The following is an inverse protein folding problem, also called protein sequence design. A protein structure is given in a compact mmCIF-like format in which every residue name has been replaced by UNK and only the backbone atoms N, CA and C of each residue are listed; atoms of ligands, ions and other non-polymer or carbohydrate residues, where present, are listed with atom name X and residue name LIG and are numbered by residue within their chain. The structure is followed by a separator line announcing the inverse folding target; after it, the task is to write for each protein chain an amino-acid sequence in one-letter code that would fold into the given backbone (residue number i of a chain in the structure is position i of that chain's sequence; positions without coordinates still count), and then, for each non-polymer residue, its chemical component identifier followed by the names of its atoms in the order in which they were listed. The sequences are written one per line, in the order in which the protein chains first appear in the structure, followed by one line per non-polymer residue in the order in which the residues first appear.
data_IF_779906467687
#
_entry.id   IF_779906467687
#
_cell.length_a   1.000
_cell.length_b   1.000
_cell.length_c   1.000
_cell.angle_alpha   90.00
_cell.angle_beta   90.00
_cell.angle_gamma   90.00
#
_symmetry.space_group_name_H-M   'P 1'
#
loop_
_entity.id
_entity.type
_entity.pdbx_description
1 polymer ?
#
# COMPACT_ATOMS: atom_id res chain seq x y z
N UNK A 1 14.08 -21.28 -73.83
CA UNK A 1 14.59 -22.44 -73.08
C UNK A 1 14.35 -22.78 -71.85
N UNK A 2 13.30 -23.47 -71.83
CA UNK A 2 12.74 -24.85 -71.85
C UNK A 2 13.85 -25.31 -70.77
N UNK A 3 13.58 -26.50 -69.65
CA UNK A 3 13.21 -28.29 -69.60
C UNK A 3 13.07 -27.93 -67.87
N UNK A 4 11.95 -28.74 -68.11
CA UNK A 4 11.07 -30.11 -67.19
C UNK A 4 11.93 -30.76 -66.66
N UNK A 5 11.93 -31.02 -65.59
CA UNK A 5 11.91 -32.96 -65.25
C UNK A 5 11.20 -33.01 -63.92
N UNK A 6 10.24 -33.68 -63.59
CA UNK A 6 9.37 -35.19 -63.71
C UNK A 6 9.20 -35.89 -62.40
N UNK A 7 7.97 -35.87 -61.94
CA UNK A 7 7.79 -36.57 -60.96
C UNK A 7 8.36 -38.28 -60.75
N UNK A 8 8.51 -38.06 -59.39
CA UNK A 8 8.57 -39.93 -58.72
C UNK A 8 7.43 -40.04 -57.64
N UNK A 9 6.69 -41.38 -57.72
CA UNK A 9 5.72 -40.86 -56.34
C UNK A 9 6.88 -41.79 -55.11
N UNK A 10 7.31 -42.02 -53.85
CA UNK A 10 7.52 -43.44 -53.22
C UNK A 10 5.97 -43.67 -52.44
N UNK A 11 6.40 -44.99 -52.24
CA UNK A 11 5.43 -45.58 -51.48
C UNK A 11 4.85 -45.46 -50.06
N UNK A 12 3.95 -45.39 -49.45
CA UNK A 12 2.90 -46.25 -48.26
C UNK A 12 4.31 -47.14 -47.72
N UNK A 13 4.25 -47.09 -46.02
CA UNK A 13 4.51 -48.34 -45.31
C UNK A 13 3.99 -47.81 -44.09
N UNK A 14 2.78 -49.00 -44.21
CA UNK A 14 1.83 -48.52 -43.21
C UNK A 14 2.66 -49.64 -42.16
N UNK A 15 3.02 -49.20 -41.44
CA UNK A 15 3.50 -49.56 -39.62
C UNK A 15 2.43 -49.15 -38.42
N UNK A 16 1.44 -49.72 -38.18
CA UNK A 16 0.52 -50.14 -36.89
C UNK A 16 1.59 -50.21 -35.51
N UNK A 17 1.24 -49.07 -34.63
CA UNK A 17 1.56 -49.32 -33.18
C UNK A 17 0.33 -48.67 -32.21
N UNK A 18 0.31 -49.63 -31.73
CA UNK A 18 -0.83 -49.13 -30.75
C UNK A 18 -0.77 -48.14 -29.68
N UNK A 19 -1.54 -47.41 -29.52
CA UNK A 19 -2.56 -46.58 -28.53
C UNK A 19 -1.85 -46.59 -27.13
N UNK A 20 -1.09 -46.48 -26.71
CA UNK A 20 -0.79 -46.11 -25.21
C UNK A 20 -1.52 -44.72 -25.11
N UNK A 21 -2.62 -44.54 -24.37
CA UNK A 21 -3.58 -43.91 -23.88
C UNK A 21 -3.01 -43.32 -22.55
N UNK A 22 -2.24 -42.03 -23.15
CA UNK A 22 -1.86 -41.35 -21.76
C UNK A 22 -3.33 -40.43 -20.71
N UNK A 23 -3.55 -41.02 -19.77
CA UNK A 23 -4.14 -40.39 -19.04
C UNK A 23 -3.59 -39.33 -18.69
N UNK A 24 -3.97 -38.45 -18.60
CA UNK A 24 -3.56 -36.89 -18.13
C UNK A 24 -4.46 -37.13 -16.36
N UNK A 25 -3.38 -37.19 -15.53
CA UNK A 25 -4.09 -36.90 -14.19
C UNK A 25 -4.26 -35.18 -14.01
N UNK A 26 -5.18 -34.70 -14.43
CA UNK A 26 -5.53 -33.54 -13.80
C UNK A 26 -5.36 -33.05 -12.63
N UNK A 27 -4.09 -32.50 -12.69
CA UNK A 27 -4.02 -32.08 -10.52
C UNK A 27 -4.69 -31.36 -9.96
N UNK A 28 -6.16 -31.67 -9.91
CA UNK A 28 -6.97 -30.21 -9.34
C UNK A 28 -6.09 -29.91 -7.82
N UNK A 29 -5.19 -28.46 -8.42
CA UNK A 29 -4.88 -27.76 -7.17
C UNK A 29 -6.00 -27.38 -6.39
N UNK A 30 -6.68 -28.00 -5.03
CA UNK A 30 -7.25 -27.66 -4.20
C UNK A 30 -6.66 -26.01 -3.80
N UNK A 31 -7.38 -25.18 -3.73
CA UNK A 31 -7.13 -23.83 -3.34
C UNK A 31 -7.07 -23.50 -1.85
N UNK A 32 -6.15 -23.57 -1.75
CA UNK A 32 -6.94 -23.34 0.18
C UNK A 32 -7.36 -21.98 0.69
N UNK A 33 -8.14 -21.91 1.17
CA UNK A 33 -9.15 -20.54 1.21
C UNK A 33 -8.26 -19.93 1.90
N UNK A 34 -8.44 -17.98 1.14
CA UNK A 34 -7.67 -16.93 1.28
C UNK A 34 -7.48 -16.81 2.74
N UNK A 35 -6.38 -16.99 3.40
CA UNK A 35 -6.55 -16.63 5.39
C UNK A 35 -6.61 -14.64 4.87
N UNK A 36 -7.30 -13.95 5.81
CA UNK A 36 -7.51 -12.95 5.96
C UNK A 36 -6.32 -12.72 6.55
N UNK A 37 -5.66 -11.40 6.23
CA UNK A 37 -4.64 -11.26 7.74
C UNK A 37 -5.38 -11.00 9.14
N UNK A 38 -5.05 -11.66 9.85
CA UNK A 38 -5.58 -11.87 11.18
C UNK A 38 -4.17 -11.02 11.85
N UNK A 39 -4.38 -9.64 12.66
CA UNK A 39 -3.63 -9.31 13.91
C UNK A 39 -4.13 -10.68 14.92
N UNK A 40 -3.48 -11.22 15.08
CA UNK A 40 -3.34 -11.87 16.55
C UNK A 40 -2.95 -11.41 17.65
N UNK A 41 -4.00 -10.52 18.27
CA UNK A 41 -3.86 -9.99 19.50
C UNK A 41 -3.83 -11.00 20.73
N UNK A 42 -3.01 -11.40 21.73
CA UNK A 42 -2.87 -12.35 23.04
C UNK A 42 -2.33 -10.97 23.61
N UNK A 43 -4.00 -11.37 24.92
CA UNK A 43 -4.10 -10.68 26.09
C UNK A 43 -2.83 -10.71 27.06
N UNK A 44 -2.02 -10.04 27.59
CA UNK A 44 -0.93 -10.41 28.53
C UNK A 44 -0.94 -11.05 29.61
N UNK A 45 -2.17 -10.92 30.17
CA UNK A 45 -3.18 -11.90 31.68
C UNK A 45 -3.49 -13.27 30.80
N UNK A 46 -3.45 -13.54 29.61
CA UNK A 46 -3.95 -14.65 28.96
C UNK A 46 -2.73 -15.85 28.95
N UNK A 47 -1.63 -15.71 29.41
CA UNK A 47 -0.71 -16.43 30.20
C UNK A 47 -0.96 -17.65 30.20
N UNK A 48 -0.43 -19.05 29.82
CA UNK A 48 -0.34 -20.48 29.82
C UNK A 48 0.45 -20.62 31.08
N UNK A 49 1.43 -19.72 31.66
CA UNK A 49 2.45 -20.02 32.76
C UNK A 49 3.35 -18.98 32.68
N UNK A 50 3.50 -18.49 33.96
CA UNK A 50 4.72 -17.05 34.39
C UNK A 50 5.56 -17.52 35.47
N UNK A 51 6.34 -16.20 35.62
CA UNK A 51 7.06 -16.28 36.87
C UNK A 51 7.40 -14.70 37.24
N UNK A 52 6.62 -14.34 38.20
CA UNK A 52 6.50 -12.94 38.61
C UNK A 52 5.44 -12.19 37.89
N UNK A 53 5.18 -10.89 37.86
CA UNK A 53 4.51 -10.27 38.05
C UNK A 53 3.03 -10.03 38.41
N UNK A 54 1.84 -9.64 38.50
CA UNK A 54 0.61 -9.49 38.65
C UNK A 54 -0.56 -8.95 38.24
N UNK A 55 -1.28 -9.49 37.92
CA UNK A 55 -2.75 -9.33 36.98
C UNK A 55 -3.15 -8.08 37.99
N UNK A 56 -3.69 -7.08 37.04
CA UNK A 56 -4.24 -5.55 37.90
C UNK A 56 -5.20 -5.10 36.37
N UNK A 57 -6.29 -4.40 36.71
CA UNK A 57 -7.11 -3.54 36.13
C UNK A 57 -6.32 -2.54 35.30
N UNK A 58 -6.45 -2.55 33.93
CA UNK A 58 -6.12 -1.34 33.31
C UNK A 58 -7.06 -0.13 32.81
N UNK A 59 -6.46 1.09 32.69
CA UNK A 59 -7.40 1.90 31.89
C UNK A 59 -7.16 2.31 30.98
N UNK A 60 -6.38 1.34 30.14
CA UNK A 60 -5.94 1.67 28.52
C UNK A 60 -7.20 1.36 27.48
N UNK A 61 -7.43 1.93 26.75
CA UNK A 61 -8.08 1.57 25.87
C UNK A 61 -8.51 0.12 24.93
N UNK A 62 -9.59 0.16 25.31
CA UNK A 62 -9.92 -0.98 25.78
C UNK A 62 -11.03 -1.70 26.88
N UNK A 63 -10.32 -1.24 27.81
CA UNK A 63 -10.61 -1.92 29.27
C UNK A 63 -9.70 -2.94 29.62
N UNK A 64 -10.45 -3.57 30.77
CA UNK A 64 -9.63 -4.97 30.99
C UNK A 64 -8.96 -5.19 31.71
N UNK A 65 -7.51 -6.08 31.73
CA UNK A 65 -6.34 -6.44 32.90
C UNK A 65 -5.22 -6.17 31.75
N UNK A 66 -3.99 -6.37 32.94
CA UNK A 66 -2.81 -6.39 32.33
C UNK A 66 -1.99 -7.17 33.20
N UNK A 67 -1.08 -7.25 32.75
CA UNK A 67 0.00 -7.77 33.89
C UNK A 67 1.35 -6.77 34.07
N UNK A 68 1.28 -6.67 35.62
CA UNK A 68 1.76 -5.08 36.26
C UNK A 68 3.25 -6.02 36.82
N UNK A 69 3.95 -5.36 37.59
CA UNK A 69 5.34 -5.38 38.73
C UNK A 69 6.31 -6.37 38.17
N UNK A 70 6.27 -6.23 36.38
CA UNK A 70 7.17 -6.65 35.75
C UNK A 70 8.74 -6.48 36.05
N UNK A 71 9.72 -7.05 36.39
CA UNK A 71 11.01 -7.07 36.98
C UNK A 71 12.41 -8.24 36.27
N UNK A 72 13.33 -7.66 36.07
CA UNK A 72 14.09 -8.63 35.38
C UNK A 72 14.32 -9.65 36.13
N UNK A 73 14.28 -10.93 34.78
CA UNK A 73 14.27 -12.07 35.35
C UNK A 73 13.02 -12.68 35.19
N UNK A 74 11.57 -12.22 34.99
CA UNK A 74 10.06 -12.09 35.03
C UNK A 74 9.96 -13.06 33.56
N UNK A 75 8.93 -13.71 33.68
CA UNK A 75 8.87 -13.98 32.16
C UNK A 75 7.00 -14.34 32.05
N UNK A 76 6.59 -14.33 31.01
CA UNK A 76 5.01 -14.69 30.48
C UNK A 76 4.69 -15.78 29.40
N UNK A 77 4.62 -16.49 29.41
CA UNK A 77 4.08 -18.08 28.49
C UNK A 77 2.91 -17.95 27.36
N UNK A 78 3.10 -17.80 26.85
CA UNK A 78 1.74 -17.74 25.77
C UNK A 78 1.70 -19.21 25.28
N UNK A 79 0.55 -20.28 24.89
CA UNK A 79 1.20 -21.67 24.36
C UNK A 79 0.15 -21.66 22.87
N UNK A 80 0.50 -22.08 21.80
CA UNK A 80 -0.30 -22.24 21.06
C UNK A 80 -0.66 -20.81 20.17
N UNK A 81 0.35 -19.91 20.27
CA UNK A 81 0.24 -18.46 19.85
C UNK A 81 0.29 -18.95 18.04
N UNK A 82 -0.83 -19.03 17.36
CA UNK A 82 -0.62 -19.37 15.50
C UNK A 82 -0.26 -17.96 15.12
N UNK A 83 1.33 -18.16 14.98
CA UNK A 83 2.32 -17.29 14.06
C UNK A 83 1.82 -17.24 12.37
N UNK A 84 0.37 -18.04 11.72
CA UNK A 84 -0.15 -18.01 10.63
C UNK A 84 0.93 -19.14 9.96
N UNK A 85 0.77 -19.13 8.25
CA UNK A 85 1.10 -20.16 7.70
C UNK A 85 2.71 -19.41 6.95
N UNK A 86 2.70 -18.57 6.52
CA UNK A 86 3.65 -17.54 6.72
C UNK A 86 4.79 -17.03 7.73
N UNK A 87 4.33 -16.84 8.68
CA UNK A 87 4.74 -16.69 10.08
C UNK A 87 4.66 -14.99 10.11
N UNK A 88 4.79 -14.56 11.60
CA UNK A 88 4.58 -13.42 11.92
C UNK A 88 5.22 -12.25 10.74
N UNK A 89 4.96 -11.07 10.34
CA UNK A 89 5.92 -10.16 9.89
C UNK A 89 6.22 -9.37 11.19
N UNK A 90 5.57 -8.47 11.90
CA UNK A 90 6.09 -7.73 12.74
C UNK A 90 5.05 -8.37 13.99
N UNK A 91 5.57 -7.82 15.19
CA UNK A 91 4.97 -8.20 16.42
C UNK A 91 4.92 -6.67 17.22
N UNK A 92 3.77 -6.16 17.76
CA UNK A 92 3.88 -5.43 18.86
C UNK A 92 3.84 -5.54 20.03
N UNK A 93 4.27 -4.57 21.13
CA UNK A 93 3.57 -5.06 22.38
C UNK A 93 3.47 -3.43 23.21
N UNK A 94 2.09 -3.72 24.10
CA UNK A 94 1.37 -2.51 24.43
C UNK A 94 2.02 -2.13 25.74
N UNK A 95 2.82 -1.17 26.39
CA UNK A 95 3.70 -1.46 27.35
C UNK A 95 3.17 -0.01 28.02
N UNK A 96 3.47 -0.01 29.59
CA UNK A 96 3.46 1.16 30.67
C UNK A 96 4.52 1.00 31.51
N UNK A 97 5.29 2.42 31.57
CA UNK A 97 6.71 2.32 32.55
C UNK A 97 6.69 3.75 33.08
N UNK A 98 6.94 3.64 34.29
CA UNK A 98 7.03 4.98 34.65
C UNK A 98 8.25 5.12 34.78
N UNK A 99 9.23 4.22 35.27
CA UNK A 99 10.59 4.31 35.51
C UNK A 99 11.72 4.82 34.62
N UNK A 100 11.64 4.23 33.52
CA UNK A 100 12.29 4.88 31.82
C UNK A 100 13.81 3.88 32.63
N UNK A 101 14.20 2.77 33.12
CA UNK A 101 15.23 2.25 33.28
C UNK A 101 15.68 1.57 32.01
N UNK A 102 16.86 1.56 31.91
CA UNK A 102 17.43 0.35 30.39
C UNK A 102 16.47 -1.52 30.86
N UNK A 103 15.38 -1.29 30.63
CA UNK A 103 14.86 -2.60 30.53
C UNK A 103 14.64 -2.83 29.21
N UNK A 104 14.62 -4.39 28.83
CA UNK A 104 14.09 -4.49 27.57
C UNK A 104 13.16 -6.31 27.98
N UNK A 105 12.22 -5.69 27.27
CA UNK A 105 11.20 -7.15 26.58
C UNK A 105 11.50 -7.91 25.48
N UNK A 106 11.65 -8.81 25.63
CA UNK A 106 12.22 -9.77 24.54
C UNK A 106 11.44 -11.00 24.25
N UNK A 107 10.62 -10.89 23.11
CA UNK A 107 10.20 -12.20 22.92
C UNK A 107 11.16 -13.79 22.24
N UNK A 108 10.73 -14.62 22.81
CA UNK A 108 11.47 -15.89 22.03
C UNK A 108 10.62 -16.93 22.07
N UNK A 109 10.79 -17.35 20.96
CA UNK A 109 9.95 -18.82 20.57
C UNK A 109 10.20 -20.45 21.12
N UNK A 110 9.39 -21.16 21.50
CA UNK A 110 10.17 -22.38 22.23
C UNK A 110 10.40 -22.40 23.29
N UNK A 111 10.91 -21.74 24.00
CA UNK A 111 11.44 -21.92 25.38
C UNK A 111 12.23 -20.25 25.82
N UNK A 112 12.21 -20.30 27.24
CA UNK A 112 13.10 -19.11 27.54
C UNK A 112 13.99 -18.68 27.45
N UNK A 113 15.40 -19.90 26.46
CA UNK A 113 16.62 -19.81 26.26
C UNK A 113 16.59 -19.91 24.99
N UNK A 114 15.49 -19.65 23.75
CA UNK A 114 14.74 -19.88 22.35
C UNK A 114 15.35 -19.08 21.88
N UNK A 115 15.00 -19.01 20.57
CA UNK A 115 15.62 -17.59 19.72
C UNK A 115 14.71 -16.96 20.07
N UNK A 116 15.30 -15.53 19.93
CA UNK A 116 14.92 -14.48 20.38
C UNK A 116 14.42 -13.72 18.84
N UNK A 117 12.89 -13.73 18.99
CA UNK A 117 12.10 -13.18 17.86
C UNK A 117 11.91 -11.69 17.80
N UNK A 118 11.62 -11.13 18.80
CA UNK A 118 11.76 -9.56 18.41
C UNK A 118 12.22 -8.86 20.26
N UNK A 119 13.14 -7.78 20.36
CA UNK A 119 13.04 -7.05 21.12
C UNK A 119 12.70 -5.78 21.66
N UNK A 120 12.36 -5.00 23.06
CA UNK A 120 11.90 -4.06 22.43
C UNK A 120 12.41 -3.60 23.98
N UNK A 121 13.16 -2.17 23.69
CA UNK A 121 13.30 -1.43 24.83
C UNK A 121 12.67 -0.47 25.34
N UNK A 122 11.92 -0.62 26.63
CA UNK A 122 11.07 -0.10 27.46
C UNK A 122 12.16 1.24 28.28
N UNK A 123 11.57 2.05 27.75
CA UNK A 123 11.49 3.55 28.02
C UNK A 123 10.40 4.23 28.93
N UNK A 124 10.26 5.24 30.13
CA UNK A 124 9.59 5.72 30.62
C UNK A 124 8.22 5.91 29.58
N UNK A 125 7.17 5.92 29.66
CA UNK A 125 6.05 5.87 29.17
C UNK A 125 4.97 7.20 30.07
N UNK A 126 5.25 7.69 31.14
CA UNK A 126 4.91 8.65 31.98
C UNK A 126 4.01 8.17 33.15
N UNK A 127 3.76 6.71 33.32
CA UNK A 127 3.82 6.03 34.44
C UNK A 127 2.88 4.94 34.10
N UNK A 128 2.41 3.81 35.39
CA UNK A 128 2.15 2.97 35.24
C UNK A 128 0.92 2.12 34.51
N UNK A 129 0.22 3.47 33.94
CA UNK A 129 -1.17 2.99 33.60
C UNK A 129 -1.19 3.95 32.09
N UNK A 130 -0.01 4.78 31.51
CA UNK A 130 0.26 5.19 30.77
C UNK A 130 1.02 4.32 29.66
N UNK A 131 -0.08 4.41 28.80
CA UNK A 131 0.69 3.37 27.81
C UNK A 131 1.07 3.51 26.26
N UNK A 132 1.76 2.95 25.83
CA UNK A 132 2.33 3.21 24.64
C UNK A 132 2.67 1.68 23.52
N UNK A 133 2.42 2.13 22.70
CA UNK A 133 2.72 0.49 21.57
C UNK A 133 4.28 0.87 21.00
N UNK A 134 4.81 -0.20 21.46
CA UNK A 134 6.29 -0.44 20.05
C UNK A 134 5.68 -1.97 19.50
N UNK A 135 6.32 -1.24 18.49
CA UNK A 135 6.18 -1.93 16.83
C UNK A 135 7.55 -2.57 16.56
N UNK A 136 8.08 -4.00 16.39
CA UNK A 136 9.03 -4.22 15.61
C UNK A 136 8.83 -5.12 14.49
N UNK A 137 9.44 -5.03 13.17
CA UNK A 137 9.48 -5.65 11.92
C UNK A 137 10.30 -6.82 12.06
N UNK A 138 9.76 -8.49 12.13
CA UNK A 138 10.57 -9.40 12.33
C UNK A 138 11.51 -9.66 10.98
N UNK A 139 13.29 -10.39 11.40
CA UNK A 139 13.82 -10.78 10.78
C UNK A 139 13.86 -12.36 10.41
N UNK A 140 13.12 -12.95 11.18
CA UNK A 140 12.75 -14.42 10.97
C UNK A 140 11.37 -14.83 11.37
N UNK A 141 10.86 -15.29 10.72
CA UNK A 141 9.00 -16.06 10.60
C UNK A 141 8.75 -17.15 10.87
N UNK A 142 9.19 -17.32 12.38
CA UNK A 142 8.56 -18.66 12.44
C UNK A 142 6.85 -18.79 12.48
N UNK A 143 6.39 -19.79 11.98
CA UNK A 143 5.02 -20.20 11.13
C UNK A 143 4.48 -21.20 11.99
N UNK A 144 3.14 -21.19 11.83
CA UNK A 144 1.97 -22.17 12.62
C UNK A 144 2.13 -22.01 14.21
N UNK A 145 1.47 -22.71 15.05
CA UNK A 145 1.51 -22.71 16.38
C UNK A 145 2.63 -22.86 17.20
N UNK A 146 3.32 -22.14 17.68
CA UNK A 146 4.12 -21.63 18.62
C UNK A 146 4.23 -21.28 20.12
N UNK A 147 4.99 -21.73 21.04
CA UNK A 147 4.97 -21.17 22.65
C UNK A 147 5.59 -19.88 21.90
N UNK A 148 5.33 -18.88 22.97
CA UNK A 148 5.96 -17.58 23.02
C UNK A 148 6.22 -17.26 24.12
N UNK A 149 7.25 -16.52 24.82
CA UNK A 149 7.98 -16.42 25.78
C UNK A 149 7.53 -15.04 25.77
N UNK A 150 7.53 -14.14 26.44
CA UNK A 150 7.75 -12.51 26.94
C UNK A 150 8.30 -12.64 28.25
N UNK A 151 9.86 -12.42 27.78
CA UNK A 151 11.22 -12.25 28.63
C UNK A 151 11.72 -11.17 29.22
N UNK A 152 11.55 -10.73 30.82
CA UNK A 152 11.97 -9.42 30.94
C UNK A 152 13.67 -9.38 31.15
N UNK A 153 14.30 -8.95 30.57
CA UNK A 153 15.75 -8.77 30.25
C UNK A 153 16.56 -6.89 30.38
N UNK A 154 17.72 -7.27 30.95
CA UNK A 154 18.92 -6.46 30.94
C UNK A 154 18.00 -5.00 31.89
N UNK A 155 17.18 -5.35 32.58
CA UNK A 155 16.90 -4.50 33.87
C UNK A 155 17.91 -4.19 34.51
N UNK A 156 18.35 -2.91 34.98
CA UNK A 156 19.55 -2.54 36.15
C UNK A 156 19.56 -3.12 37.41
N UNK A 157 18.46 -3.45 37.79
CA UNK A 157 18.14 -3.80 39.27
C UNK A 157 16.97 -4.29 39.25
N UNK A 158 16.53 -5.39 40.63
CA UNK A 158 15.11 -5.78 40.60
C UNK A 158 14.54 -5.54 40.68
N UNK A 159 14.17 -4.24 40.34
CA UNK A 159 12.72 -3.06 40.61
C UNK A 159 12.37 -3.28 39.19
N UNK A 160 10.64 -3.55 39.39
CA UNK A 160 9.61 -3.46 38.15
C UNK A 160 9.94 -2.05 37.01
N UNK A 161 10.07 -2.56 36.14
CA UNK A 161 10.31 -1.81 35.02
C UNK A 161 9.27 -1.74 33.65
N UNK A 162 8.25 -2.68 34.00
CA UNK A 162 7.57 -2.55 32.58
C UNK A 162 5.69 -3.34 32.88
N UNK A 163 5.12 -2.60 32.48
CA UNK A 163 3.80 -3.54 32.92
C UNK A 163 3.56 -3.50 31.06
N UNK A 164 2.92 -4.77 30.61
CA UNK A 164 2.15 -5.03 29.85
C UNK A 164 0.69 -5.95 29.66
N UNK A 165 0.50 -5.04 28.50
CA UNK A 165 -1.23 -4.93 28.43
C UNK A 165 -1.37 -6.33 27.45
N UNK A 166 -0.58 -6.49 26.17
CA UNK A 166 -1.05 -7.24 25.17
C UNK A 166 0.27 -7.17 24.21
N UNK A 167 0.29 -8.31 23.81
CA UNK A 167 1.35 -8.66 22.29
C UNK A 167 0.56 -9.05 21.27
N UNK A 168 0.45 -8.40 20.25
CA UNK A 168 -0.06 -8.60 18.47
C UNK A 168 0.91 -8.69 17.93
N UNK A 169 0.77 -10.07 17.37
CA UNK A 169 1.66 -10.28 15.93
C UNK A 169 0.54 -9.93 14.88
N UNK A 170 1.41 -9.37 13.88
CA UNK A 170 1.29 -9.23 12.52
C UNK A 170 1.85 -10.96 11.76
N UNK A 171 0.67 -11.88 11.78
CA UNK A 171 0.90 -13.15 11.34
C UNK A 171 0.91 -13.27 9.58
N UNK A 172 1.46 -12.62 8.91
CA UNK A 172 1.64 -12.33 7.77
C UNK A 172 0.52 -11.94 7.19
N UNK A 173 0.17 -10.96 7.65
CA UNK A 173 -1.18 -10.14 7.09
C UNK A 173 -0.56 -8.86 6.81
N UNK A 174 0.45 -8.52 6.01
CA UNK A 174 -0.14 -7.99 4.80
C UNK A 174 -0.89 -8.86 4.12
N UNK A 175 -1.77 -8.17 3.28
CA UNK A 175 -2.82 -8.65 2.83
C UNK A 175 -1.83 -9.75 1.97
N UNK A 176 -1.39 -10.94 2.19
CA UNK A 176 -0.58 -11.66 1.35
C UNK A 176 -1.35 -12.81 0.42
N UNK A 177 -2.71 -12.43 0.67
CA UNK A 177 -3.67 -13.13 -0.08
C UNK A 177 -4.44 -12.01 -0.88
N UNK A 178 -4.80 -12.33 -2.01
CA UNK A 178 -5.89 -11.63 -3.14
C UNK A 178 -6.94 -11.45 -1.70
N UNK A 179 -7.20 -9.90 -2.38
CA UNK A 179 -8.49 -9.28 -1.93
C UNK A 179 -9.33 -9.04 -2.69
N UNK A 180 -10.31 -9.98 -2.87
CA UNK A 180 -11.64 -10.47 -3.36
C UNK A 180 -12.66 -8.80 -3.39
N UNK A 181 -13.18 -8.62 -4.72
CA UNK A 181 -14.10 -7.52 -4.39
C UNK A 181 -15.33 -8.32 -4.20
N UNK A 182 -16.21 -7.65 -3.55
CA UNK A 182 -17.78 -8.33 -3.35
C UNK A 182 -18.51 -8.04 -4.35
N UNK A 183 -18.71 -9.23 -5.25
CA UNK A 183 -19.59 -9.70 -6.31
C UNK A 183 -20.92 -8.62 -6.44
N UNK A 184 -21.49 -8.70 -5.34
CA UNK A 184 -23.04 -8.14 -5.25
C UNK A 184 -22.92 -6.26 -4.79
N UNK A 185 -22.40 -6.17 -4.29
CA UNK A 185 -22.08 -5.12 -4.06
C UNK A 185 -21.30 -4.38 -5.68
N UNK A 186 -20.08 -5.07 -5.92
CA UNK A 186 -19.87 -4.51 -7.06
C UNK A 186 -20.72 -4.47 -8.45
N UNK A 187 -21.43 -6.12 -8.63
CA UNK A 187 -22.38 -5.50 -9.61
C UNK A 187 -23.63 -4.60 -9.48
N UNK A 188 -23.67 -4.53 -8.14
CA UNK A 188 -25.03 -3.15 -7.72
C UNK A 188 -24.49 -1.96 -8.16
N UNK A 189 -23.14 -1.87 -7.71
CA UNK A 189 -22.12 -0.36 -8.16
C UNK A 189 -22.25 -0.21 -9.50
N UNK A 190 -22.11 -1.00 -10.48
CA UNK A 190 -21.85 -0.99 -12.06
C UNK A 190 -23.33 -1.21 -12.93
N UNK A 191 -23.95 -1.33 -11.97
CA UNK A 191 -25.64 -1.66 -12.49
C UNK A 191 -25.84 0.00 -12.71
N UNK A 192 -25.63 0.67 -11.14
CA UNK A 192 -25.56 1.74 -11.35
C UNK A 192 -25.43 3.00 -11.80
N UNK A 193 -23.75 2.61 -12.02
CA UNK A 193 -22.97 3.43 -13.14
C UNK A 193 -24.14 3.31 -14.99
N UNK A 194 -24.48 2.43 -14.89
CA UNK A 194 -24.28 1.78 -16.37
C UNK A 194 -25.81 2.65 -16.77
N UNK A 195 -26.75 2.73 -15.50
CA UNK A 195 -28.04 3.55 -15.90
C UNK A 195 -28.07 4.82 -15.61
N UNK A 196 -26.99 5.69 -15.14
CA UNK A 196 -26.80 6.77 -14.97
C UNK A 196 -26.75 7.41 -16.27
N UNK A 197 -26.94 8.66 -16.53
CA UNK A 197 -27.82 9.41 -17.50
C UNK A 197 -26.05 9.98 -17.49
N UNK A 198 -25.94 10.11 -19.10
CA UNK A 198 -24.83 10.53 -19.34
C UNK A 198 -25.47 12.45 -19.74
N UNK A 199 -24.19 13.71 -19.13
CA UNK A 199 -24.61 14.55 -19.60
C UNK A 199 -24.12 15.07 -21.12
N UNK A 200 -24.52 15.39 -21.70
CA UNK A 200 -23.44 15.71 -23.61
C UNK A 200 -22.75 16.86 -23.09
N UNK A 201 -21.17 16.54 -23.37
CA UNK A 201 -20.47 17.40 -23.60
C UNK A 201 -20.69 18.78 -24.96
N UNK A 202 -20.34 19.86 -24.48
CA UNK A 202 -20.66 20.81 -25.14
C UNK A 202 -19.61 20.50 -26.88
N UNK A 203 -20.13 20.92 -28.12
CA UNK A 203 -19.82 20.90 -28.66
C UNK A 203 -17.96 21.67 -29.42
N UNK A 204 -17.78 21.98 -28.46
CA UNK A 204 -16.44 23.16 -27.85
C UNK A 204 -15.74 22.26 -27.10
N UNK A 205 -16.13 21.21 -26.26
CA UNK A 205 -15.39 20.58 -25.43
C UNK A 205 -14.23 20.07 -25.84
N UNK A 206 -13.31 20.31 -25.00
CA UNK A 206 -11.54 19.78 -25.35
C UNK A 206 -11.85 18.10 -25.29
N UNK A 207 -11.69 17.72 -26.34
CA UNK A 207 -11.47 16.30 -26.30
C UNK A 207 -10.40 15.56 -26.12
N UNK A 208 -10.33 15.03 -24.66
CA UNK A 208 -9.31 14.64 -23.85
C UNK A 208 -10.33 13.80 -22.90
N UNK A 209 -10.21 12.80 -22.67
CA UNK A 209 -10.88 11.78 -21.79
C UNK A 209 -10.41 11.65 -20.47
N UNK A 210 -10.74 12.49 -19.58
CA UNK A 210 -9.98 13.30 -18.08
C UNK A 210 -10.99 13.92 -17.33
N UNK A 211 -10.85 13.54 -16.10
CA UNK A 211 -11.12 14.56 -15.42
C UNK A 211 -9.98 14.87 -14.17
N UNK A 212 -10.25 15.34 -12.92
CA UNK A 212 -8.99 15.62 -11.66
C UNK A 212 -9.86 15.74 -10.61
N UNK A 213 -9.15 16.00 -9.71
CA UNK A 213 -9.10 16.48 -8.24
C UNK A 213 -7.54 17.05 -8.01
N UNK A 214 -7.86 18.13 -7.38
CA UNK A 214 -7.05 18.96 -7.25
C UNK A 214 -6.50 19.20 -5.37
N UNK A 215 -6.05 18.70 -5.22
CA UNK A 215 -5.89 18.07 -3.57
C UNK A 215 -4.39 18.95 -3.04
N UNK A 216 -4.57 19.00 -1.74
CA UNK A 216 -3.33 19.67 -1.06
C UNK A 216 -2.71 18.68 -0.19
N UNK A 217 -1.75 19.28 0.49
CA UNK A 217 -1.13 18.37 1.26
C UNK A 217 -2.07 18.16 2.76
N UNK A 218 -2.22 16.72 3.46
CA UNK A 218 -2.72 16.77 4.23
C UNK A 218 -2.20 16.75 5.65
N UNK A 219 -1.03 15.66 5.57
CA UNK A 219 0.01 15.37 7.02
C UNK A 219 0.99 14.41 6.55
N UNK A 220 1.62 13.95 7.62
CA UNK A 220 2.85 12.96 7.11
C UNK A 220 2.79 11.93 8.67
N UNK A 221 2.92 10.81 7.63
CA UNK A 221 3.00 9.61 9.01
C UNK A 221 3.90 8.61 8.49
N UNK A 222 4.99 8.05 9.20
CA UNK A 222 5.50 6.85 8.79
C UNK A 222 4.79 5.55 8.89
N UNK A 223 2.88 5.65 8.37
CA UNK A 223 2.67 4.80 7.95
C UNK A 223 2.12 4.44 6.42
N UNK A 224 1.34 3.61 6.13
CA UNK A 224 1.23 2.71 4.94
C UNK A 224 -0.02 1.67 5.27
N UNK A 225 -1.25 2.13 4.77
CA UNK A 225 -2.44 1.20 5.55
C UNK A 225 -2.08 0.08 4.18
N UNK A 226 -2.08 0.18 2.78
CA UNK A 226 -1.28 -0.60 2.04
C UNK A 226 -0.71 -1.82 2.63
N UNK A 227 0.50 -1.48 1.95
CA UNK A 227 1.69 -2.14 2.26
C UNK A 227 1.85 -2.86 3.76
N UNK A 228 1.49 -1.83 4.76
CA UNK A 228 2.06 -1.71 6.36
C UNK A 228 0.20 -1.78 7.30
N UNK A 229 -0.73 -2.60 6.48
CA UNK A 229 -2.21 -2.65 7.21
C UNK A 229 -2.19 -2.70 8.73
N UNK A 230 -2.47 -1.84 9.92
CA UNK A 230 -2.81 -1.54 10.99
C UNK A 230 -1.04 -1.86 11.64
N UNK A 231 -0.26 -1.07 11.66
CA UNK A 231 0.82 -1.09 11.70
C UNK A 231 1.78 0.21 11.86
N UNK A 232 1.46 1.25 12.73
CA UNK A 232 1.56 2.53 13.13
C UNK A 232 3.01 2.67 13.06
N UNK A 233 4.05 3.64 12.65
CA UNK A 233 5.23 3.35 12.80
C UNK A 233 6.30 2.88 11.53
N UNK A 234 5.47 1.61 10.93
CA UNK A 234 6.36 0.49 10.20
C UNK A 234 6.71 1.00 9.10
N UNK A 235 6.32 1.76 8.38
CA UNK A 235 6.53 2.49 6.84
C UNK A 235 7.76 3.65 6.81
N UNK A 236 8.49 3.80 5.83
CA UNK A 236 9.20 5.40 5.99
C UNK A 236 7.98 6.19 5.70
N UNK A 237 8.87 7.61 6.44
CA UNK A 237 7.71 8.73 6.17
C UNK A 237 7.27 9.03 4.75
N UNK A 238 5.84 8.67 4.96
CA UNK A 238 5.24 9.78 3.74
C UNK A 238 4.28 11.09 4.01
N UNK A 239 4.06 11.65 2.96
CA UNK A 239 3.08 12.39 2.76
C UNK A 239 1.65 12.06 1.83
N UNK A 240 0.98 12.14 3.30
CA UNK A 240 -0.47 11.71 2.61
C UNK A 240 -1.26 13.62 2.01
N UNK A 241 -2.16 12.65 1.24
CA UNK A 241 -3.21 13.80 0.30
C UNK A 241 -4.53 13.46 0.52
N UNK A 242 -5.25 14.06 0.08
CA UNK A 242 -6.66 13.55 0.64
C UNK A 242 -7.49 13.39 1.82
N UNK A 243 -7.83 12.40 1.69
CA UNK A 243 -8.51 12.04 2.99
C UNK A 243 -7.65 12.59 4.39
N UNK A 244 -8.05 13.47 5.31
CA UNK A 244 -7.40 13.88 6.44
C UNK A 244 -7.69 12.83 7.74
N UNK A 245 -7.87 12.04 7.51
CA UNK A 245 -7.90 10.44 8.69
C UNK A 245 -6.79 9.32 7.92
N UNK A 246 -6.21 9.50 7.20
CA UNK A 246 -5.32 8.65 6.58
C UNK A 246 -4.36 8.04 7.69
N UNK A 247 -4.54 6.86 7.75
CA UNK A 247 -3.27 6.42 8.76
C UNK A 247 -3.20 4.79 8.61
N UNK A 248 -1.98 4.13 9.16
CA UNK A 248 -2.34 2.37 8.71
C UNK A 248 -3.41 1.91 9.46
N UNK A 249 -3.76 2.68 10.30
CA UNK A 249 -5.54 1.53 10.31
C UNK A 249 -6.41 2.13 9.74
N UNK A 250 -6.48 2.66 8.13
CA UNK A 250 -7.63 2.85 7.65
C UNK A 250 -7.97 1.70 6.52
N UNK A 251 -9.12 1.86 7.02
CA UNK A 251 -10.32 0.47 5.50
C UNK A 251 -11.41 2.00 5.01
N UNK A 252 -11.37 1.21 4.01
CA UNK A 252 -12.50 2.12 3.50
C UNK A 252 -13.98 2.61 3.88
N UNK A 253 -14.42 2.25 4.99
CA UNK A 253 -15.23 2.62 5.87
C UNK A 253 -14.85 3.21 6.92
N UNK A 254 -13.57 3.16 7.73
CA UNK A 254 -13.30 4.34 8.16
C UNK A 254 -12.55 5.73 6.96
N UNK A 255 -12.51 6.00 6.19
CA UNK A 255 -12.42 7.13 5.16
C UNK A 255 -13.04 7.73 4.50
N UNK A 256 -14.62 6.75 4.88
CA UNK A 256 -15.62 7.17 4.28
C UNK A 256 -16.58 8.06 5.39
N UNK A 257 -16.22 7.48 6.57
CA UNK A 257 -17.08 8.09 7.72
C UNK A 257 -16.43 9.26 8.16
N UNK A 258 -14.85 9.32 7.51
CA UNK A 258 -14.32 10.70 7.74
C UNK A 258 -14.30 11.15 6.87
N UNK A 259 -15.43 12.68 6.42
CA UNK A 259 -16.23 13.53 5.08
C UNK A 259 -14.87 14.43 5.40
N UNK A 260 -14.07 14.66 6.25
CA UNK A 260 -12.17 15.53 5.80
C UNK A 260 -11.52 15.35 4.42
N UNK A 261 -11.63 16.01 3.68
CA UNK A 261 -10.79 15.58 2.39
C UNK A 261 -9.78 16.86 2.35
N UNK A 262 -8.61 17.08 1.56
CA UNK A 262 -8.07 18.27 1.08
C UNK A 262 -8.05 18.42 -0.54
N UNK A 263 -9.05 17.70 -0.79
CA UNK A 263 -9.39 17.47 -2.22
C UNK A 263 -10.03 18.79 -2.67
N UNK A 264 -10.30 19.95 -3.04
CA UNK A 264 -11.64 21.09 -3.56
C UNK A 264 -11.27 21.61 -4.93
N UNK A 265 -12.21 21.78 -5.74
CA UNK A 265 -13.84 21.32 -4.94
C UNK A 265 -14.65 20.36 -5.18
N UNK A 266 -13.76 19.00 -4.91
CA UNK A 266 -14.21 17.90 -4.89
C UNK A 266 -14.29 16.93 -3.29
N UNK A 267 -14.76 17.42 -2.79
CA UNK A 267 -15.85 16.91 -1.20
C UNK A 267 -15.97 15.53 -1.06
N UNK A 268 -16.48 14.80 -2.77
CA UNK A 268 -17.04 13.80 -2.91
C UNK A 268 -15.53 12.66 -3.16
N UNK A 269 -14.30 12.98 -2.77
CA UNK A 269 -13.20 12.54 -2.80
C UNK A 269 -12.98 12.40 -1.28
N UNK A 270 -13.25 11.32 -1.04
CA UNK A 270 -12.82 10.57 0.29
C UNK A 270 -11.55 9.62 0.24
N UNK A 271 -10.54 9.61 -0.59
CA UNK A 271 -9.77 8.67 -1.24
C UNK A 271 -8.40 9.19 -0.31
N UNK A 272 -7.44 8.03 0.04
CA UNK A 272 -6.47 8.40 -0.18
C UNK A 272 -5.25 8.39 -0.87
N UNK A 273 -4.22 9.50 -0.97
CA UNK A 273 -3.09 9.15 -1.55
C UNK A 273 -1.81 9.11 -0.70
N UNK A 274 -1.06 8.97 -1.02
CA UNK A 274 0.49 9.07 -0.20
C UNK A 274 1.57 8.64 -1.42
N UNK A 275 2.80 9.16 -1.20
CA UNK A 275 3.85 9.35 -1.30
C UNK A 275 5.22 9.00 -0.84
N UNK A 276 6.30 8.59 -0.73
CA UNK A 276 7.41 9.54 0.00
C UNK A 276 7.90 10.44 0.00
N UNK A 277 7.92 10.83 1.27
CA UNK A 277 8.26 12.55 1.77
C UNK A 277 9.62 12.78 0.82
N UNK A 278 9.75 13.79 0.45
CA UNK A 278 10.76 14.76 0.10
C UNK A 278 11.57 15.44 1.09
N UNK A 279 12.57 15.23 0.95
CA UNK A 279 13.84 15.84 1.61
C UNK A 279 14.40 16.78 1.15
N UNK A 280 14.85 18.32 1.32
CA UNK A 280 15.69 18.87 1.13
C UNK A 280 16.50 19.46 2.37
N UNK A 281 17.92 18.88 2.21
CA UNK A 281 19.08 18.65 3.31
C UNK A 281 18.24 18.00 4.62
N UNK A 282 17.34 17.39 4.72
CA UNK A 282 17.36 16.44 5.88
C UNK A 282 15.66 17.21 6.68
N UNK A 283 15.16 18.35 5.84
CA UNK A 283 13.79 19.09 6.16
C UNK A 283 13.15 18.28 4.89
N UNK A 284 11.58 18.08 5.60
CA UNK A 284 10.97 18.21 4.79
C UNK A 284 10.15 18.72 4.01
N UNK A 285 9.93 18.51 2.93
CA UNK A 285 9.15 19.51 1.65
C UNK A 285 7.91 19.47 1.06
N UNK A 286 6.98 19.96 2.13
CA UNK A 286 5.76 19.70 1.64
C UNK A 286 5.52 20.07 0.11
N UNK A 287 4.60 19.44 -0.74
CA UNK A 287 3.99 20.06 -1.80
C UNK A 287 3.28 21.23 -1.79
N UNK A 288 3.67 22.11 -2.70
CA UNK A 288 2.53 23.14 -3.05
C UNK A 288 1.30 22.84 -3.63
N UNK A 289 1.56 21.72 -3.92
CA UNK A 289 -0.22 21.58 -4.78
C UNK A 289 0.14 20.12 -5.56
N UNK A 290 -1.13 19.14 -5.48
CA UNK A 290 -1.48 18.30 -6.21
C UNK A 290 -2.04 18.08 -7.10
N UNK A 291 -2.16 17.59 -8.14
CA UNK A 291 -3.45 17.17 -9.49
C UNK A 291 -3.12 15.46 -9.09
N UNK A 292 -4.22 15.02 -8.91
CA UNK A 292 -4.51 13.74 -9.03
C UNK A 292 -5.51 13.81 -10.52
N UNK A 293 -5.34 13.50 -11.84
CA UNK A 293 -5.39 13.06 -12.49
C UNK A 293 -6.52 11.70 -12.66
N UNK A 294 -7.48 11.46 -13.30
CA UNK A 294 -8.19 10.34 -13.98
C UNK A 294 -8.63 10.40 -15.41
N UNK A 295 -7.86 9.67 -16.01
CA UNK A 295 -8.04 9.65 -17.58
C UNK A 295 -8.24 8.14 -18.19
N UNK A 296 -8.44 8.21 -19.62
CA UNK A 296 -8.27 6.69 -20.01
C UNK A 296 -7.46 7.32 -21.25
N UNK A 297 -6.08 5.96 -21.56
CA UNK A 297 -5.30 5.69 -22.34
C UNK A 297 -5.45 4.95 -23.64
N UNK A 298 -7.17 4.13 -23.39
CA UNK A 298 -7.42 3.18 -24.46
C UNK A 298 -8.15 3.82 -25.52
N UNK A 299 -7.26 3.09 -26.35
CA UNK A 299 -8.39 3.71 -27.67
C UNK A 299 -9.49 4.23 -28.32
N UNK A 300 -10.79 3.06 -27.26
CA UNK A 300 -11.95 3.21 -27.24
C UNK A 300 -12.40 3.72 -25.71
N UNK A 301 -12.40 5.13 -24.65
CA UNK A 301 -12.25 5.44 -23.69
C UNK A 301 -14.31 4.91 -22.97
N UNK A 302 -14.61 4.51 -24.03
CA UNK A 302 -16.43 3.82 -23.58
C UNK A 302 -16.23 3.23 -22.86
N UNK A 303 -15.01 2.57 -22.69
CA UNK A 303 -15.18 1.17 -22.08
C UNK A 303 -14.87 1.08 -20.88
N UNK A 304 -14.02 2.07 -20.41
CA UNK A 304 -14.09 2.68 -19.06
C UNK A 304 -15.33 2.54 -17.98
N UNK A 305 -14.93 1.95 -16.87
CA UNK A 305 -15.78 1.60 -15.75
C UNK A 305 -15.19 2.46 -14.21
N UNK A 306 -15.67 3.26 -13.48
CA UNK A 306 -15.49 3.22 -12.15
C UNK A 306 -15.02 2.00 -11.41
N UNK A 307 -13.60 2.67 -10.55
CA UNK A 307 -13.49 1.67 -9.95
C UNK A 307 -13.99 1.12 -8.59
N UNK A 308 -14.07 0.05 -8.16
CA UNK A 308 -14.67 -0.75 -7.11
C UNK A 308 -14.42 0.22 -5.93
N UNK A 309 -15.01 0.20 -5.36
CA UNK A 309 -15.22 1.02 -3.95
C UNK A 309 -13.86 0.26 -2.85
N UNK A 310 -13.45 0.56 -2.14
CA UNK A 310 -11.72 0.07 -1.91
C UNK A 310 -10.95 -0.29 -2.35
N UNK A 311 -11.06 -0.16 -3.51
CA UNK A 311 -9.74 -0.49 -4.33
C UNK A 311 -8.45 -0.24 -4.11
N UNK A 312 -7.50 -0.75 -3.93
CA UNK A 312 -6.39 -0.52 -3.66
C UNK A 312 -4.74 -0.68 -4.66
N UNK A 313 -4.08 0.27 -4.52
CA UNK A 313 -3.18 -0.02 -6.32
C UNK A 313 -1.37 1.25 -5.53
N UNK A 314 -0.68 0.30 -6.20
CA UNK A 314 0.47 0.53 -5.76
C UNK A 314 0.94 1.28 -7.57
N UNK A 315 2.09 2.19 -7.61
CA UNK A 315 2.18 2.75 -8.62
C UNK A 315 3.96 2.65 -8.24
N UNK A 316 5.01 2.97 -9.22
CA UNK A 316 6.50 2.86 -8.90
C UNK A 316 7.15 1.91 -8.47
N UNK A 317 8.16 2.21 -7.56
CA UNK A 317 8.99 0.90 -6.52
C UNK A 317 10.08 1.95 -5.88
N UNK A 318 9.51 1.57 -4.50
CA UNK A 318 10.25 1.91 -3.34
C UNK A 318 11.71 1.15 -3.06
N UNK A 319 12.17 0.51 -3.71
CA UNK A 319 13.06 -0.66 -3.95
C UNK A 319 14.42 0.02 -4.95
N UNK A 320 13.86 0.88 -5.80
CA UNK A 320 14.68 0.79 -7.35
C UNK A 320 15.73 2.02 -6.72
N UNK A 321 16.94 1.73 -6.50
CA UNK A 321 18.16 2.91 -5.99
C UNK A 321 19.04 3.18 -6.84
N UNK A 322 18.72 3.00 -8.35
CA UNK A 322 19.53 3.54 -9.74
C UNK A 322 19.25 4.95 -9.99
N UNK A 323 19.84 5.79 -10.65
CA UNK A 323 19.29 6.75 -11.52
C UNK A 323 18.21 6.38 -12.88
N UNK A 324 16.96 7.38 -12.66
CA UNK A 324 16.11 7.09 -13.46
C UNK A 324 16.51 7.34 -15.06
N UNK A 325 16.15 6.25 -15.70
CA UNK A 325 16.85 6.24 -17.38
C UNK A 325 15.68 7.87 -18.13
N UNK A 326 16.63 8.28 -18.86
CA UNK A 326 15.91 9.46 -19.89
C UNK A 326 14.81 8.86 -20.53
N UNK A 327 13.60 9.58 -20.35
CA UNK A 327 12.67 9.81 -21.17
C UNK A 327 11.79 8.57 -20.46
N UNK A 328 11.97 8.68 -19.15
CA UNK A 328 10.52 7.58 -17.97
C UNK A 328 9.83 8.81 -18.02
N UNK A 329 8.45 8.22 -17.66
CA UNK A 329 7.66 8.59 -17.93
C UNK A 329 7.38 9.29 -16.02
N UNK A 330 7.40 8.17 -15.41
CA UNK A 330 7.56 8.36 -13.84
C UNK A 330 8.79 8.74 -13.26
N UNK A 331 9.22 10.24 -13.53
CA UNK A 331 9.85 10.86 -12.98
C UNK A 331 9.54 12.56 -12.80
N UNK A 332 10.81 12.52 -11.80
CA UNK A 332 11.31 14.38 -11.61
C UNK A 332 11.36 15.42 -12.82
N UNK A 333 10.73 16.15 -12.57
CA UNK A 333 11.22 17.32 -13.89
C UNK A 333 10.82 18.95 -13.80
N UNK A 334 11.29 19.63 -14.43
CA UNK A 334 11.21 20.73 -13.57
C UNK A 334 10.25 22.11 -14.93
N UNK A 335 9.53 22.80 -14.15
CA UNK A 335 8.82 23.36 -15.16
C UNK A 335 8.59 24.75 -14.97
N UNK A 336 8.58 25.65 -15.95
CA UNK A 336 8.94 27.08 -15.84
C UNK A 336 10.87 27.62 -15.43
N UNK A 337 10.81 28.69 -15.20
CA UNK A 337 12.11 29.54 -15.38
C UNK A 337 12.49 30.10 -16.39
N UNK A 338 13.27 30.76 -16.30
CA UNK A 338 14.00 32.05 -17.33
C UNK A 338 14.39 30.92 -18.47
N UNK A 339 14.85 29.56 -18.74
CA UNK A 339 14.92 28.47 -19.49
C UNK A 339 14.23 28.03 -19.94
N UNK A 340 13.35 27.82 -18.82
CA UNK A 340 12.29 26.65 -19.34
C UNK A 340 12.08 25.47 -19.14
N UNK A 341 12.87 24.70 -17.64
CA UNK A 341 12.98 23.59 -17.68
C UNK A 341 14.05 23.14 -17.10
N UNK A 342 14.86 22.32 -16.81
CA UNK A 342 15.92 21.57 -16.19
C UNK A 342 17.07 22.10 -17.33
N UNK A 343 17.87 22.66 -16.59
CA UNK A 343 19.42 23.21 -17.22
C UNK A 343 20.56 21.98 -16.81
N UNK A 344 20.39 20.68 -16.16
CA UNK A 344 21.17 19.57 -15.85
C UNK A 344 20.65 19.10 -15.05
N UNK A 345 21.45 17.81 -14.53
CA UNK A 345 21.12 16.89 -13.06
C UNK A 345 22.21 17.30 -12.29
N UNK A 346 21.93 16.11 -11.39
CA UNK A 346 22.85 16.37 -10.05
C UNK A 346 23.72 15.51 -10.24
N UNK A 347 25.01 15.19 -9.69
CA UNK A 347 26.29 14.84 -10.10
C UNK A 347 26.22 13.37 -10.27
N UNK A 348 25.40 12.56 -8.93
CA UNK A 348 25.27 11.07 -9.11
C UNK A 348 24.02 10.90 -10.42
N UNK A 349 23.78 12.03 -11.09
CA UNK A 349 22.14 11.66 -12.10
C UNK A 349 20.92 11.75 -11.58
N UNK A 350 21.19 11.64 -10.26
CA UNK A 350 19.25 11.49 -10.05
C UNK A 350 18.33 12.22 -9.91
N UNK A 351 18.73 13.61 -9.92
CA UNK A 351 17.76 14.81 -9.90
C UNK A 351 17.89 15.74 -10.92
N UNK A 352 16.97 16.17 -11.45
CA UNK A 352 17.24 17.59 -12.47
C UNK A 352 17.19 18.57 -11.71
N UNK A 353 18.06 20.30 -12.24
CA UNK A 353 18.31 21.21 -11.88
C UNK A 353 17.28 21.95 -12.73
N UNK A 354 16.68 22.84 -12.05
CA UNK A 354 15.36 23.46 -12.67
C UNK A 354 16.35 25.14 -13.00
N UNK A 355 16.37 25.32 -13.97
CA UNK A 355 16.44 26.67 -14.11
C UNK A 355 16.01 27.74 -13.63
N UNK A 356 16.45 28.83 -12.50
CA UNK A 356 16.33 30.11 -11.76
C UNK A 356 14.51 30.24 -11.94
N UNK A 357 13.99 30.36 -10.88
CA UNK A 357 12.35 30.45 -11.04
C UNK A 357 11.59 29.14 -11.53
N UNK A 358 12.16 28.01 -11.79
CA UNK A 358 11.47 26.64 -12.10
C UNK A 358 11.13 25.90 -10.76
N UNK A 359 10.28 25.47 -11.35
CA UNK A 359 9.57 24.54 -9.57
C UNK A 359 9.93 23.22 -10.41
N UNK A 360 10.28 22.42 -9.38
CA UNK A 360 10.51 20.87 -9.33
C UNK A 360 9.33 20.22 -9.50
N UNK A 361 9.12 18.99 -9.94
CA UNK A 361 7.50 18.54 -9.97
C UNK A 361 7.99 16.89 -10.69
N UNK A 362 7.11 16.11 -9.74
CA UNK A 362 6.78 14.39 -10.17
C UNK A 362 5.76 14.57 -11.24
N UNK A 363 6.35 13.75 -11.63
CA UNK A 363 4.67 12.73 -12.14
C UNK A 363 5.28 11.61 -11.98
N UNK A 364 3.52 10.63 -12.17
CA UNK A 364 3.30 9.57 -11.53
C UNK A 364 2.14 8.98 -12.32
N UNK A 365 2.12 7.34 -13.01
CA UNK A 365 0.76 7.25 -13.41
C UNK A 365 0.60 5.61 -13.23
N UNK A 366 -0.29 5.15 -12.80
CA UNK A 366 -0.81 4.57 -12.06
C UNK A 366 -1.55 3.33 -13.67
N UNK A 367 -1.72 1.93 -13.27
CA UNK A 367 -2.25 1.30 -14.17
C UNK A 367 -3.60 0.84 -14.28
N UNK A 368 -4.14 0.72 -15.27
CA UNK A 368 -5.48 1.07 -16.19
C UNK A 368 -6.31 0.21 -16.51
N UNK A 369 -5.64 -1.22 -16.25
CA UNK A 369 -6.69 -2.45 -16.61
C UNK A 369 -6.54 -3.07 -15.56
N UNK A 370 -7.36 -3.46 -15.18
CA UNK A 370 -7.64 -4.73 -13.58
C UNK A 370 -8.54 -5.78 -14.16
N UNK A 371 -8.00 -6.74 -13.34
CA UNK A 371 -8.53 -8.31 -13.77
C UNK A 371 -10.10 -8.58 -13.35
N UNK A 372 -10.34 -7.38 -13.00
CA UNK A 372 -12.12 -7.55 -12.70
C UNK A 372 -12.32 -8.00 -11.59
N UNK A 373 -11.93 -8.88 -10.98
CA UNK A 373 -11.72 -9.90 -9.13
C UNK A 373 -11.50 -9.51 -7.74
N UNK A 374 -10.26 -8.70 -8.18
CA UNK A 374 -9.38 -8.28 -6.77
C UNK A 374 -9.37 -6.49 -6.40
N UNK A 375 -9.63 -6.37 -5.19
CA UNK A 375 -9.67 -5.24 -5.03
C UNK A 375 -8.15 -5.07 -5.03
N UNK A 376 -7.29 -5.84 -4.61
CA UNK A 376 -5.80 -6.04 -3.80
C UNK A 376 -5.15 -7.13 -4.37
N UNK A 377 -3.60 -7.18 -4.33
CA UNK A 377 -3.17 -8.64 -4.63
C UNK A 377 -1.62 -8.08 -3.21
N UNK A 378 -1.29 -9.46 -3.70
CA UNK A 378 -0.12 -9.61 -2.36
C UNK A 378 1.11 -8.75 -2.64
N UNK A 379 1.12 -8.17 -4.02
CA UNK A 379 2.38 -7.46 -4.11
C UNK A 379 1.58 -5.50 -4.53
N UNK A 380 0.35 -5.76 -4.42
CA UNK A 380 -0.41 -4.63 -5.11
C UNK A 380 -0.68 -4.34 -6.05
N UNK A 381 0.06 -4.60 -6.63
CA UNK A 381 0.36 -4.64 -8.61
C UNK A 381 -0.18 -5.90 -9.51
N UNK A 382 0.29 -7.00 -8.98
CA UNK A 382 -0.75 -8.44 -9.92
C UNK A 382 -1.85 -7.80 -10.47
N UNK A 383 -2.90 -7.87 -9.95
CA UNK A 383 -4.35 -7.27 -10.00
C UNK A 383 -4.54 -6.17 -10.75
N UNK A 384 -3.83 -4.99 -11.24
CA UNK A 384 -3.80 -4.22 -12.46
C UNK A 384 -2.71 -4.61 -13.22
N UNK A 385 -2.55 -3.84 -14.66
CA UNK A 385 -1.36 -3.66 -15.74
C UNK A 385 -2.03 -2.55 -16.35
N UNK A 386 -0.93 -1.80 -16.91
CA UNK A 386 -1.26 -0.84 -17.85
C UNK A 386 -1.56 -1.20 -19.50
N UNK A 387 -1.73 -0.30 -19.78
CA UNK A 387 -2.42 -0.75 -21.47
C UNK A 387 -1.74 -0.59 -22.08
N UNK A 388 -1.19 -1.53 -22.88
CA UNK A 388 -0.26 -1.54 -23.99
C UNK A 388 -1.21 -1.07 -25.28
N UNK A 389 -0.70 -0.36 -26.16
CA UNK A 389 -1.47 0.09 -27.11
C UNK A 389 -2.83 0.68 -27.33
N UNK A 390 -3.27 0.83 -25.95
CA UNK A 390 -4.72 1.57 -26.38
C UNK A 390 -5.59 0.37 -25.93
N UNK A 391 -5.27 -0.58 -25.39
CA UNK A 391 -6.22 -1.73 -25.33
C UNK A 391 -5.59 -2.51 -23.90
N UNK A 392 -6.63 -2.89 -22.47
CA UNK A 392 -6.57 -3.94 -22.20
C UNK A 392 -6.05 -5.16 -22.20
N UNK A 393 -4.80 -5.64 -21.64
CA UNK A 393 -4.60 -7.18 -22.03
C UNK A 393 -5.52 -8.26 -21.64
N UNK A 394 -5.87 -9.31 -22.22
CA UNK A 394 -7.04 -10.31 -22.03
C UNK A 394 -6.83 -10.94 -20.33
N UNK A 395 -5.79 -10.97 -19.41
CA UNK A 395 -6.09 -11.21 -18.51
C UNK A 395 -5.96 -9.82 -17.15
N UNK A 396 -6.40 -8.70 -17.71
CA UNK A 396 -6.97 -7.46 -17.06
C UNK A 396 -7.97 -6.74 -17.86
N UNK A 397 -9.32 -7.62 -17.95
CA UNK A 397 -10.03 -7.41 -18.85
C UNK A 397 -10.88 -5.93 -18.68
N UNK A 398 -10.98 -5.68 -17.22
CA UNK A 398 -11.85 -4.43 -17.11
C UNK A 398 -10.93 -3.21 -16.97
N UNK A 399 -10.93 -2.08 -18.00
CA UNK A 399 -10.51 -1.02 -18.47
C UNK A 399 -11.27 -0.11 -16.78
N UNK A 400 -10.26 0.86 -16.16
CA UNK A 400 -10.36 1.42 -15.09
C UNK A 400 -9.78 2.85 -15.50
N UNK A 401 -9.91 3.84 -14.73
CA UNK A 401 -9.06 4.87 -14.92
C UNK A 401 -8.14 4.94 -14.54
N UNK A 402 -6.94 5.39 -15.45
CA UNK A 402 -5.62 5.67 -15.41
C UNK A 402 -5.60 6.92 -14.52
N UNK A 403 -4.92 6.55 -12.96
CA UNK A 403 -4.77 7.53 -12.28
C UNK A 403 -3.33 8.21 -12.92
N UNK A 404 -2.91 9.45 -12.15
CA UNK A 404 -1.87 9.85 -12.13
C UNK A 404 -1.46 11.18 -11.52
N UNK A 405 -0.60 10.98 -10.45
CA UNK A 405 -0.22 12.36 -9.70
C UNK A 405 0.56 13.33 -10.57
N UNK A 406 0.22 14.59 -10.60
CA UNK A 406 1.64 15.69 -10.87
C UNK A 406 1.73 16.94 -9.73
N UNK A 407 2.98 16.51 -9.01
CA UNK A 407 3.41 17.01 -7.95
C UNK A 407 4.02 18.08 -8.01
N UNK A 408 3.65 19.30 -7.26
CA UNK A 408 4.71 20.61 -7.37
C UNK A 408 5.28 20.88 -6.04
N UNK A 409 6.26 20.65 -6.01
CA UNK A 409 7.33 21.13 -4.57
C UNK A 409 7.88 22.60 -4.73
N UNK A 410 7.84 23.12 -3.33
CA UNK A 410 7.80 24.72 -3.64
C UNK A 410 9.59 24.74 -3.65
N UNK A 411 10.12 24.08 -4.41
CA UNK A 411 11.70 23.98 -4.23
C UNK A 411 11.93 24.30 -5.89
N UNK A 412 13.26 25.33 -5.83
CA UNK A 412 13.76 25.28 -7.22
C UNK A 412 14.75 24.08 -8.20
N UNK A 413 14.85 23.52 -7.00
CA UNK A 413 15.47 21.76 -7.54
C UNK A 413 17.11 22.30 -7.51
N UNK A 414 17.72 22.84 -6.53
CA UNK A 414 19.09 22.79 -6.26
C UNK A 414 19.42 21.53 -6.30
N UNK A 415 19.92 20.50 -7.03
CA UNK A 415 20.41 18.48 -7.20
C UNK A 415 20.96 18.69 -5.64
N UNK A 416 21.82 19.32 -4.91
CA UNK A 416 22.16 18.74 -3.62
C UNK A 416 21.70 19.06 -2.31
N UNK A 417 21.65 17.57 -1.76
CA UNK A 417 20.59 17.18 -1.02
C UNK A 417 19.47 16.97 -0.86
N UNK A 418 18.82 16.74 -1.84
CA UNK A 418 17.65 16.22 -1.74
C UNK A 418 17.62 14.47 -1.97
N UNK A 419 16.78 13.93 -0.78
CA UNK A 419 16.44 12.44 -1.08
C UNK A 419 14.80 12.17 -0.40
N UNK A 420 14.22 11.28 -1.23
CA UNK A 420 12.84 10.60 -0.26
C UNK A 420 13.03 9.69 0.62
N UNK A 421 12.08 9.51 1.67
CA UNK A 421 12.10 8.99 2.59
C UNK A 421 12.66 7.66 2.82
N UNK A 422 12.63 6.93 0.83
CA UNK A 422 12.57 5.62 0.28
C UNK A 422 13.64 5.79 -0.12
N UNK A 423 14.55 6.66 -0.51
CA UNK A 423 15.81 6.95 -0.84
C UNK A 423 16.25 7.66 -1.99
N UNK A 424 16.80 7.51 -3.18
CA UNK A 424 17.08 8.16 -4.58
C UNK A 424 15.40 8.68 -5.00
N UNK A 425 15.89 9.60 -6.04
CA UNK A 425 14.57 9.94 -6.56
C UNK A 425 14.19 8.82 -7.72
N UNK A 426 14.66 7.54 -7.94
CA UNK A 426 13.71 6.81 -8.81
C UNK A 426 13.00 5.89 -7.58
N UNK A 427 13.30 5.71 -6.35
CA UNK A 427 12.61 4.95 -5.44
C UNK A 427 10.90 5.77 -4.74
N UNK A 428 10.48 7.16 -6.43
CA UNK A 428 9.25 7.45 -5.36
C UNK A 428 8.22 6.61 -6.33
N UNK A 429 7.38 6.42 -5.65
CA UNK A 429 6.32 5.63 -6.05
C UNK A 429 4.80 6.25 -5.43
N UNK A 430 3.72 5.69 -5.27
CA UNK A 430 2.82 6.16 -4.83
C UNK A 430 1.37 5.19 -4.58
N UNK A 431 0.69 5.14 -3.91
CA UNK A 431 -0.20 4.41 -3.52
C UNK A 431 -1.42 5.94 -3.52
N UNK A 432 -2.54 4.53 -3.51
CA UNK A 432 -3.76 4.57 -3.93
C UNK A 432 -4.69 4.04 -3.01
N UNK A 433 -5.81 4.15 -2.59
CA UNK A 433 -6.68 3.85 -1.37
C UNK A 433 -8.10 4.48 -1.76
N UNK A 434 -9.12 3.82 -2.70
CA UNK A 434 -10.29 4.43 -3.49
C UNK A 434 -12.04 4.71 -2.36
N UNK A 435 -11.94 5.78 -1.89
CA UNK A 435 -13.18 5.80 -1.05
C UNK A 435 -13.70 6.94 -1.82
N UNK A 436 -13.62 7.27 -3.18
CA UNK A 436 -14.74 7.95 -3.72
C UNK A 436 -16.39 8.30 -3.36
N UNK A 437 -17.14 8.85 -3.20
CA UNK A 437 -18.44 8.89 -3.62
C UNK A 437 -18.76 8.38 -5.13
N UNK A 438 -19.61 6.59 -4.60
CA UNK A 438 -20.02 5.83 -5.59
C UNK A 438 -20.74 7.02 -7.23
N UNK A 439 -21.46 7.30 -7.01
CA UNK A 439 -22.48 8.40 -7.64
C UNK A 439 -21.22 9.72 -8.45
N UNK A 440 -20.75 10.13 -7.67
CA UNK A 440 -19.70 11.38 -7.29
C UNK A 440 -18.82 10.59 -9.08
N UNK A 441 -18.34 9.69 -8.19
CA UNK A 441 -16.98 9.45 -9.46
C UNK A 441 -17.43 8.54 -11.05
N UNK A 442 -18.72 8.39 -10.67
CA UNK A 442 -19.87 7.35 -11.56
C UNK A 442 -19.99 8.50 -12.67
N UNK A 443 -20.52 9.60 -12.17
CA UNK A 443 -20.98 10.95 -12.64
C UNK A 443 -19.28 11.44 -14.07
N UNK A 444 -17.87 11.05 -13.07
CA UNK A 444 -17.21 12.06 -13.64
C UNK A 444 -16.84 10.84 -14.68
N UNK A 445 -16.74 9.60 -14.55
CA UNK A 445 -16.19 8.84 -15.21
C UNK A 445 -17.10 8.69 -16.40
N UNK A 446 -18.77 8.63 -16.21
CA UNK A 446 -19.72 8.82 -17.53
C UNK A 446 -19.69 10.01 -18.56
N UNK A 447 -19.66 11.11 -17.99
CA UNK A 447 -19.74 12.65 -18.70
C UNK A 447 -17.81 13.17 -19.19
N UNK A 448 -17.03 12.44 -18.81
CA UNK A 448 -15.64 13.15 -19.14
C UNK A 448 -14.98 12.20 -19.84
N UNK A 449 -14.66 10.82 -18.90
CA UNK A 449 -14.19 10.13 -19.64
C UNK A 449 -14.76 9.08 -20.60
N UNK A 450 -15.56 8.51 -20.53
CA UNK A 450 -16.55 7.59 -21.76
C UNK A 450 -16.98 8.32 -23.02
N UNK A 451 -17.12 9.38 -22.74
CA UNK A 451 -17.22 10.48 -24.29
C UNK A 451 -16.33 11.44 -24.36
N UNK A 452 -14.81 10.88 -23.82
CA UNK A 452 -13.77 12.18 -24.06
C UNK A 452 -13.89 13.11 -24.27
N UNK A 453 -14.34 13.73 -23.05
CA UNK A 453 -14.89 15.12 -23.07
C UNK A 453 -13.64 15.54 -21.58
N UNK A 454 -13.20 16.64 -21.79
CA UNK A 454 -12.50 17.24 -20.59
C UNK A 454 -13.14 17.79 -19.48
N UNK A 455 -12.94 17.32 -18.05
CA UNK A 455 -13.71 17.94 -17.01
C UNK A 455 -12.56 18.75 -16.52
N UNK A 456 -13.13 19.92 -15.57
CA UNK A 456 -12.85 20.42 -14.79
C UNK A 456 -13.02 19.25 -13.23
N UNK A 457 -12.11 20.15 -12.24
CA UNK A 457 -12.17 19.27 -10.94
C UNK A 457 -13.01 19.36 -10.48
N UNK A 458 -14.63 19.99 -10.46
CA UNK A 458 -15.51 19.78 -10.59
C UNK A 458 -16.34 18.91 -11.10
N UNK A 459 -16.18 18.51 -11.86
CA UNK A 459 -16.78 17.47 -12.90
C UNK A 459 -17.19 17.92 -14.41
N UNK A 460 -16.80 19.43 -14.69
CA UNK A 460 -17.78 19.99 -15.33
C UNK A 460 -16.68 20.29 -16.86
N UNK A 461 -17.28 20.01 -17.83
CA UNK A 461 -16.60 20.72 -19.17
C UNK A 461 -16.20 22.07 -19.24
#
# INVERSE_FOLDING_TARGET
MTRDWIRRPMRMVSLGVGGAAMVAAAAVVALAPSAHAAELVVQAEAYSAQSGGVVETTVDTGGGSAVGYLSRGDWLRYDGVDLGASGAMAVSVRVASATGGPGTVELRTGSLTGPVLAQFTITATGGWQTWATQTVSLTSHPAGAQSVYAVMANAGSGADFVNLNWLSFNTGGQASGWINVDPVKWNAQLAAFRAMAMAPAPPDAVRVPEFNATCTYSHSLKDDPIVFPRLPGASHMHTFIGNRSANAGSTVDSLRANTATTCAPTPADLSAYWVPTLYERGTAVEPKGIVVYYGSRLADPSRTVPFPLGFEMIAGNARLQEPTPAGTVNQFYCVGGTTGGAIGRSADGNWPVCAPGGTLMFQLVFPDCWDGTHLDSPDHKSHVAYTPNGTCPAAFPVAIPSVSFVIAYPTTGSADGFTLASGMASSMHGDFFNAWDDDAQGHRVKNCIVQSAKCNSAGQF
#
